data_IF_604626285089
#
_entry.id   IF_604626285089
#
_cell.length_a   1.000
_cell.length_b   1.000
_cell.length_c   1.000
_cell.angle_alpha   90.00
_cell.angle_beta   90.00
_cell.angle_gamma   90.00
#
_symmetry.space_group_name_H-M   'P 1'
#
loop_
_entity.id
_entity.type
_entity.pdbx_description
1 polymer ?
#
# COMPACT_ATOMS: atom_id res chain seq x y z
N UNK A 1 7.98 -18.06 -14.82
CA UNK A 1 9.43 -18.31 -14.12
C UNK A 1 10.06 -16.58 -14.12
N UNK A 2 10.06 -16.25 -12.69
CA UNK A 2 10.22 -14.80 -12.29
C UNK A 2 11.81 -14.86 -12.44
N UNK A 3 11.87 -14.05 -13.39
CA UNK A 3 13.61 -13.20 -13.16
C UNK A 3 13.85 -12.68 -12.46
N UNK A 4 14.54 -13.48 -11.63
CA UNK A 4 15.20 -12.98 -10.05
C UNK A 4 16.03 -11.44 -11.14
N UNK A 5 14.96 -10.18 -10.39
CA UNK A 5 15.56 -9.04 -10.51
C UNK A 5 16.99 -8.55 -10.03
N UNK A 6 18.04 -9.07 -9.79
CA UNK A 6 19.51 -8.60 -9.56
C UNK A 6 19.96 -7.19 -9.45
N UNK A 7 18.61 -6.15 -9.21
CA UNK A 7 19.23 -5.01 -9.42
C UNK A 7 18.27 -4.38 -7.76
N UNK A 8 18.41 -5.31 -6.67
CA UNK A 8 17.93 -4.46 -5.48
C UNK A 8 18.82 -3.51 -4.73
N UNK A 9 18.89 -2.42 -4.65
CA UNK A 9 19.94 -1.75 -4.15
C UNK A 9 20.53 -2.82 -2.86
N UNK A 10 21.74 -2.51 -2.62
CA UNK A 10 22.12 -3.07 -1.43
C UNK A 10 22.15 -3.10 0.31
N UNK A 11 21.08 -2.70 0.23
CA UNK A 11 20.33 -1.96 1.42
C UNK A 11 19.40 -2.95 1.95
N UNK A 12 18.72 -3.91 0.39
CA UNK A 12 17.34 -4.38 0.66
C UNK A 12 18.32 -6.10 0.49
N UNK A 13 18.54 -6.92 2.16
CA UNK A 13 18.29 -7.78 2.89
C UNK A 13 17.57 -8.08 3.31
N UNK A 14 17.53 -9.81 3.54
CA UNK A 14 16.65 -10.51 4.36
C UNK A 14 16.70 -10.38 5.81
N UNK A 15 17.79 -9.65 6.10
CA UNK A 15 18.20 -9.25 7.42
C UNK A 15 16.91 -8.24 8.24
N UNK A 16 17.01 -7.27 7.48
CA UNK A 16 16.21 -6.01 7.94
C UNK A 16 14.42 -6.03 7.12
N UNK A 17 14.12 -5.39 8.22
CA UNK A 17 12.47 -5.50 8.20
C UNK A 17 12.30 -4.37 6.98
N UNK A 18 10.82 -4.70 6.07
CA UNK A 18 10.50 -4.60 5.06
C UNK A 18 8.93 -4.24 4.98
N UNK A 19 9.08 -3.04 4.67
CA UNK A 19 7.67 -2.84 5.11
C UNK A 19 7.12 -1.83 3.68
N UNK A 20 6.19 -2.50 2.80
CA UNK A 20 5.84 -1.43 1.62
C UNK A 20 4.23 -0.64 2.01
N UNK A 21 4.48 0.22 0.88
CA UNK A 21 3.32 1.59 1.68
C UNK A 21 2.36 2.01 0.26
N UNK A 22 1.34 1.45 0.08
CA UNK A 22 0.21 1.84 -0.94
C UNK A 22 -0.09 3.00 -0.48
N UNK A 23 0.51 4.29 -1.35
CA UNK A 23 -0.75 5.35 -0.54
C UNK A 23 -1.29 6.10 -1.99
N UNK A 24 -1.98 7.07 -1.67
CA UNK A 24 -2.90 7.98 -2.77
C UNK A 24 -2.58 9.09 -2.95
N UNK A 25 -4.06 9.94 -3.51
CA UNK A 25 -3.27 11.37 -3.56
C UNK A 25 -3.30 12.09 -2.10
N UNK A 26 -2.18 12.89 -1.92
CA UNK A 26 -1.90 13.69 -1.14
C UNK A 26 -0.91 13.54 0.00
N UNK A 27 -0.44 11.88 0.02
CA UNK A 27 0.67 11.35 0.02
C UNK A 27 1.89 10.91 -0.35
N UNK A 28 1.64 11.56 -2.04
CA UNK A 28 2.78 11.38 -2.32
C UNK A 28 4.53 12.12 -1.69
N UNK A 29 4.45 12.79 -1.35
CA UNK A 29 5.83 13.03 -0.35
C UNK A 29 5.92 12.34 1.22
N UNK A 30 5.15 11.40 1.06
CA UNK A 30 5.38 10.67 2.54
C UNK A 30 6.42 9.89 2.79
N UNK A 31 7.42 9.60 1.82
CA UNK A 31 8.86 9.09 1.80
C UNK A 31 9.94 9.79 2.27
N UNK A 32 9.35 11.63 2.68
CA UNK A 32 9.93 12.48 2.71
C UNK A 32 9.89 12.96 4.62
N UNK A 33 9.00 12.18 4.80
CA UNK A 33 8.48 12.08 6.25
C UNK A 33 9.36 11.02 7.08
N UNK A 34 10.34 10.05 6.44
CA UNK A 34 10.91 9.19 7.30
C UNK A 34 12.00 9.70 7.53
N UNK A 35 12.44 9.35 8.53
CA UNK A 35 14.07 9.79 9.00
C UNK A 35 14.82 8.71 8.29
N UNK A 36 15.11 9.16 6.88
CA UNK A 36 15.57 8.54 6.17
C UNK A 36 17.50 8.23 6.46
N UNK A 37 17.99 7.31 6.95
CA UNK A 37 19.64 7.25 6.74
C UNK A 37 20.61 6.99 5.76
N UNK A 38 20.07 7.11 4.58
CA UNK A 38 20.46 7.15 3.52
C UNK A 38 19.24 7.67 2.07
N UNK A 39 19.92 8.33 1.06
CA UNK A 39 19.36 8.75 -0.02
C UNK A 39 18.05 7.82 -0.49
N UNK A 40 16.67 8.39 -0.85
CA UNK A 40 15.99 7.92 -1.39
C UNK A 40 16.16 7.47 -2.39
N UNK A 41 15.80 6.39 -3.35
CA UNK A 41 16.17 5.68 -4.33
C UNK A 41 14.93 5.54 -5.33
N UNK A 42 14.33 5.82 -5.93
CA UNK A 42 13.12 5.33 -6.79
C UNK A 42 13.69 3.86 -7.78
N UNK A 43 13.34 2.78 -7.30
CA UNK A 43 12.84 1.73 -8.38
C UNK A 43 12.12 1.62 -9.43
N UNK A 44 12.30 1.54 -10.47
CA UNK A 44 11.20 1.06 -11.46
C UNK A 44 10.92 -0.41 -11.74
N UNK A 45 10.20 -0.98 -11.57
CA UNK A 45 10.00 -2.47 -11.46
C UNK A 45 9.03 -2.63 -12.49
N UNK A 46 9.01 -3.62 -13.46
CA UNK A 46 8.60 -4.25 -15.31
C UNK A 46 7.63 -5.40 -14.25
N UNK A 47 6.49 -5.09 -14.58
CA UNK A 47 5.28 -6.74 -14.64
C UNK A 47 4.67 -6.76 -15.66
N UNK A 48 3.80 -7.57 -15.83
CA UNK A 48 2.73 -8.12 -17.07
C UNK A 48 2.38 -7.09 -17.26
N UNK A 49 1.50 -6.24 -16.41
CA UNK A 49 0.56 -5.05 -16.29
C UNK A 49 1.30 -3.96 -16.51
N UNK A 50 2.92 -3.22 -16.45
CA UNK A 50 3.56 -2.28 -17.37
C UNK A 50 4.51 -2.19 -15.87
N UNK A 51 4.81 -1.18 -16.10
CA UNK A 51 6.19 -0.44 -15.15
C UNK A 51 5.65 0.03 -14.10
N UNK A 52 6.20 -0.13 -12.90
CA UNK A 52 5.76 0.61 -11.66
C UNK A 52 7.24 1.44 -10.88
N UNK A 53 6.69 2.54 -10.52
CA UNK A 53 7.82 3.27 -9.65
C UNK A 53 7.41 3.25 -8.54
N UNK A 54 8.48 2.44 -7.80
CA UNK A 54 8.42 2.57 -5.96
C UNK A 54 9.70 3.21 -5.38
N UNK A 55 9.58 4.09 -4.54
CA UNK A 55 10.84 4.90 -3.66
C UNK A 55 11.33 3.83 -2.58
N UNK A 56 12.31 3.82 -2.47
CA UNK A 56 12.90 2.94 -1.79
C UNK A 56 13.53 3.99 -0.13
N UNK A 57 13.38 3.82 0.63
CA UNK A 57 14.05 4.83 1.63
C UNK A 57 14.51 3.63 2.98
N UNK A 58 15.66 3.92 2.78
CA UNK A 58 16.06 3.24 4.06
C UNK A 58 15.99 4.40 5.22
N UNK A 59 15.70 3.78 6.61
CA UNK A 59 15.74 3.70 7.70
C UNK A 59 16.75 3.31 8.64
N UNK A 60 16.33 3.12 10.19
CA UNK A 60 17.89 2.74 11.05
C UNK A 60 16.95 1.30 11.18
N UNK A 61 15.55 0.91 11.42
CA UNK A 61 15.16 -0.49 11.24
C UNK A 61 14.83 -1.26 10.45
N UNK A 62 14.63 -0.33 9.47
CA UNK A 62 14.78 -1.27 8.17
C UNK A 62 14.40 -0.49 6.82
N UNK A 63 13.52 -0.92 5.49
CA UNK A 63 13.44 -0.40 4.35
C UNK A 63 12.25 -0.13 4.07
N UNK A 64 11.26 1.22 3.79
CA UNK A 64 10.07 1.27 3.59
C UNK A 64 10.36 1.63 1.53
N UNK A 65 9.02 0.54 0.87
CA UNK A 65 9.11 1.02 0.06
C UNK A 65 7.65 1.96 -0.13
N UNK A 66 7.87 2.88 -0.80
CA UNK A 66 6.13 3.48 -0.93
C UNK A 66 6.19 3.75 -2.98
N UNK A 67 4.68 3.09 -2.86
CA UNK A 67 4.07 3.50 -3.99
C UNK A 67 3.08 4.38 -4.10
N UNK A 68 2.79 5.19 -4.96
CA UNK A 68 1.79 6.04 -5.02
C UNK A 68 1.09 5.64 -6.59
N UNK A 69 -0.07 4.88 -5.85
CA UNK A 69 -1.04 4.15 -6.81
C UNK A 69 -1.41 5.07 -8.10
N UNK A 70 -0.94 6.27 -8.15
CA UNK A 70 -1.80 7.46 -9.28
C UNK A 70 -0.63 7.82 -9.94
N UNK A 71 0.88 6.70 -9.67
CA UNK A 71 1.96 7.23 -10.47
C UNK A 71 1.38 6.85 -12.22
N UNK A 72 2.20 7.73 -13.09
CA UNK A 72 2.39 8.04 -14.16
C UNK A 72 3.33 8.44 -15.14
N UNK A 73 3.78 8.20 -16.30
CA UNK A 73 4.92 8.36 -16.86
C UNK A 73 4.71 10.44 -17.12
N UNK A 74 6.12 11.01 -16.32
CA UNK A 74 5.80 12.64 -16.86
C UNK A 74 5.10 13.12 -15.47
N UNK A 75 4.29 14.40 -15.87
CA UNK A 75 3.74 15.44 -14.81
C UNK A 75 2.02 15.01 -14.01
N UNK A 76 1.75 14.07 -15.31
CA UNK A 76 0.36 14.18 -14.80
C UNK A 76 0.06 12.68 -14.16
N UNK A 77 -1.10 12.51 -13.11
CA UNK A 77 -1.91 11.36 -12.22
C UNK A 77 -2.18 10.29 -13.29
N UNK A 78 -2.46 9.32 -12.67
CA UNK A 78 -3.16 8.16 -13.18
C UNK A 78 -5.05 8.65 -12.36
N UNK A 79 -5.69 8.81 -13.39
CA UNK A 79 -7.05 8.84 -12.52
C UNK A 79 -7.16 7.61 -12.13
N UNK A 80 -8.35 7.37 -11.19
CA UNK A 80 -8.49 6.59 -10.45
C UNK A 80 -9.05 5.48 -10.97
N UNK A 81 -10.06 5.50 -12.15
CA UNK A 81 -10.99 4.20 -12.91
C UNK A 81 -9.55 3.86 -14.04
N UNK A 82 -8.33 4.13 -14.28
CA UNK A 82 -7.34 4.30 -15.09
C UNK A 82 -6.03 3.29 -14.32
N UNK A 83 -5.99 3.13 -13.17
CA UNK A 83 -4.90 2.89 -12.53
C UNK A 83 -4.94 0.94 -12.61
N UNK A 84 -3.87 0.87 -12.84
CA UNK A 84 -3.83 -0.57 -12.99
C UNK A 84 -3.69 -1.36 -11.85
N UNK A 85 -4.30 -1.64 -11.13
CA UNK A 85 -3.88 -2.25 -9.69
C UNK A 85 -2.91 -3.76 -9.53
N UNK A 86 -3.34 -4.95 -10.82
CA UNK A 86 -2.27 -5.70 -10.48
C UNK A 86 -0.68 -5.59 -11.01
N UNK A 87 -0.47 -4.47 -11.84
CA UNK A 87 0.58 -4.17 -11.82
C UNK A 87 1.22 -3.24 -10.31
N UNK A 88 0.55 -2.60 -9.86
CA UNK A 88 0.80 -1.94 -8.50
C UNK A 88 1.17 -3.05 -7.73
N UNK A 89 0.26 -4.47 -7.44
CA UNK A 89 0.34 -5.20 -6.14
C UNK A 89 1.15 -6.50 -6.12
N UNK A 90 1.55 -6.71 -8.25
CA UNK A 90 2.93 -7.17 -8.70
C UNK A 90 4.02 -6.60 -8.03
N UNK A 91 4.52 -5.39 -8.18
CA UNK A 91 5.39 -4.92 -8.03
C UNK A 91 5.73 -4.72 -6.79
N UNK A 92 4.73 -4.54 -5.61
CA UNK A 92 4.90 -4.39 -4.16
C UNK A 92 5.47 -5.98 -3.70
N UNK A 93 4.22 -7.02 -4.59
CA UNK A 93 4.77 -8.46 -3.92
C UNK A 93 6.49 -8.55 -4.18
N UNK A 94 7.08 -8.18 -5.87
CA UNK A 94 7.60 -8.79 -6.16
C UNK A 94 9.14 -8.03 -5.15
N UNK A 95 8.85 -7.07 -4.32
CA UNK A 95 10.13 -6.49 -3.58
C UNK A 95 10.01 -7.68 -2.02
N UNK A 96 9.00 -8.50 -1.74
CA UNK A 96 8.76 -9.61 -0.83
C UNK A 96 8.71 -8.65 0.32
N UNK A 97 8.16 -8.00 0.68
CA UNK A 97 7.55 -7.31 2.06
C UNK A 97 7.40 -8.21 3.27
N UNK A 98 7.49 -7.61 4.00
CA UNK A 98 7.19 -8.30 5.32
C UNK A 98 5.47 -8.16 5.68
N UNK A 99 5.60 -6.96 5.65
CA UNK A 99 4.25 -6.18 5.83
C UNK A 99 3.87 -5.03 4.38
N UNK A 100 2.09 -5.21 3.99
CA UNK A 100 2.02 -4.25 3.19
C UNK A 100 1.09 -3.18 3.87
N UNK A 101 0.97 -1.76 3.47
CA UNK A 101 -0.15 -0.83 4.34
C UNK A 101 -0.64 0.02 3.30
N UNK A 102 -2.05 -0.25 3.26
CA UNK A 102 -2.51 0.90 2.15
C UNK A 102 -3.12 1.94 3.14
N UNK A 103 -2.99 3.07 2.68
CA UNK A 103 -3.50 4.23 2.88
C UNK A 103 -4.57 4.72 1.90
N UNK A 104 -5.26 5.16 2.20
CA UNK A 104 -6.38 6.16 1.21
C UNK A 104 -7.32 6.96 2.13
N UNK A 105 -7.35 7.72 1.52
CA UNK A 105 -8.63 8.91 1.88
C UNK A 105 -9.95 8.89 1.54
N UNK A 106 -10.40 9.01 2.34
CA UNK A 106 -12.38 8.50 2.19
C UNK A 106 -13.20 9.55 2.85
N UNK A 107 -14.59 9.39 1.92
CA UNK A 107 -15.41 10.04 2.77
C UNK A 107 -16.16 9.38 3.38
N UNK A 108 -16.55 9.73 5.14
CA UNK A 108 -17.08 8.77 6.28
C UNK A 108 -18.97 9.33 6.07
N UNK A 109 -19.75 9.08 6.36
CA UNK A 109 -20.56 8.39 6.76
C UNK A 109 -21.08 8.54 8.24
N UNK A 110 -19.81 8.36 8.70
CA UNK A 110 -20.20 8.61 10.50
C UNK A 110 -19.12 9.39 11.14
N UNK A 111 -20.54 9.78 11.99
CA UNK A 111 -20.31 11.42 13.14
C UNK A 111 -19.13 11.33 13.91
N UNK A 112 -18.31 10.00 14.53
CA UNK A 112 -17.46 9.82 15.64
C UNK A 112 -16.20 10.09 14.80
N UNK A 113 -15.98 10.32 12.89
CA UNK A 113 -15.33 10.02 11.91
C UNK A 113 -15.07 11.60 11.70
N UNK A 114 -14.88 12.86 12.48
CA UNK A 114 -15.01 13.73 11.19
C UNK A 114 -13.60 13.66 10.62
N UNK A 115 -13.51 15.34 9.79
CA UNK A 115 -12.66 15.21 9.11
C UNK A 115 -11.07 15.46 9.63
N UNK A 116 -10.13 14.68 9.19
CA UNK A 116 -9.17 14.49 9.80
C UNK A 116 -9.10 13.14 10.43
N UNK A 117 -9.91 12.36 10.93
CA UNK A 117 -9.54 11.22 11.56
C UNK A 117 -9.14 10.59 10.63
N UNK A 118 -8.26 9.50 11.35
CA UNK A 118 -7.55 8.30 10.75
C UNK A 118 -8.25 7.12 11.33
N UNK A 119 -8.29 5.83 10.68
CA UNK A 119 -8.94 4.90 11.21
C UNK A 119 -8.22 3.69 10.31
N UNK A 120 -8.19 2.55 11.05
CA UNK A 120 -7.96 1.14 10.83
C UNK A 120 -8.91 0.42 10.09
N UNK A 121 -8.98 0.35 8.82
CA UNK A 121 -10.04 -0.68 8.16
C UNK A 121 -10.26 -1.99 9.07
N UNK A 122 -11.14 -2.44 8.96
CA UNK A 122 -11.44 -4.08 9.57
C UNK A 122 -12.14 -4.56 8.06
N UNK A 123 -12.98 -4.22 7.28
CA UNK A 123 -13.52 -4.85 6.70
C UNK A 123 -13.90 -3.74 5.27
N UNK A 124 -13.79 -4.33 3.82
CA UNK A 124 -14.69 -3.93 2.58
C UNK A 124 -15.66 -4.25 1.99
N UNK A 125 -16.00 -3.48 1.51
CA UNK A 125 -17.31 -3.48 0.90
C UNK A 125 -17.16 -3.17 -0.85
N UNK A 126 -16.78 -4.34 -1.29
CA UNK A 126 -16.31 -3.91 -2.90
C UNK A 126 -18.22 -3.94 -3.99
N UNK A 127 -18.01 -2.27 -3.52
CA UNK A 127 -19.75 -2.33 -4.90
C UNK A 127 -18.87 -2.40 -6.47
N UNK A 128 -17.73 -2.48 -6.57
CA UNK A 128 -17.22 -2.21 -7.96
C UNK A 128 -17.88 -3.14 -8.93
N UNK A 129 -18.10 -2.82 -10.15
CA UNK A 129 -18.76 -3.74 -11.37
C UNK A 129 -16.84 -4.41 -11.87
N UNK A 130 -16.01 -3.92 -11.32
CA UNK A 130 -14.87 -4.14 -12.24
C UNK A 130 -14.62 -5.56 -12.05
N UNK A 131 -13.58 -6.63 -12.76
CA UNK A 131 -13.07 -7.91 -12.32
C UNK A 131 -11.89 -6.98 -11.78
N UNK A 132 -11.60 -7.03 -10.62
CA UNK A 132 -10.45 -7.02 -9.83
C UNK A 132 -9.51 -8.45 -9.60
N UNK A 133 -9.41 -8.63 -10.83
CA UNK A 133 -8.82 -10.39 -10.52
C UNK A 133 -7.62 -10.51 -11.24
N UNK A 134 -6.56 -11.58 -11.01
CA UNK A 134 -5.52 -11.78 -11.52
C UNK A 134 -5.23 -13.63 -12.50
N UNK A 135 -7.04 -13.59 -11.99
CA UNK A 135 -7.12 -15.25 -12.91
C UNK A 135 -8.30 -14.98 -13.50
N UNK A 136 -7.50 -14.37 -14.54
CA UNK A 136 -8.66 -14.18 -15.87
C UNK A 136 -9.40 -15.31 -16.95
N UNK A 137 -8.48 -16.42 -16.62
CA UNK A 137 -9.34 -17.80 -17.57
C UNK A 137 -9.11 -18.82 -16.20
N UNK A 138 -9.19 -18.44 -15.50
CA UNK A 138 -8.97 -19.73 -14.18
C UNK A 138 -10.46 -19.64 -13.27
N UNK A 139 -11.05 -20.17 -12.70
CA UNK A 139 -12.20 -20.07 -11.35
C UNK A 139 -11.38 -20.59 -10.24
N UNK A 140 -10.41 -19.26 -9.44
CA UNK A 140 -9.82 -19.23 -8.57
C UNK A 140 -10.64 -18.82 -7.66
N UNK A 141 -10.96 -19.86 -6.31
CA UNK A 141 -11.61 -18.65 -5.18
C UNK A 141 -10.59 -18.85 -4.05
N UNK A 142 -10.75 -17.69 -3.46
CA UNK A 142 -10.19 -17.29 -2.15
C UNK A 142 -10.44 -17.26 -0.59
N UNK A 143 -10.30 -17.49 -0.06
CA UNK A 143 -11.17 -17.19 1.24
C UNK A 143 -10.69 -16.10 1.89
N UNK A 144 -11.57 -15.12 1.61
CA UNK A 144 -11.79 -13.63 2.11
C UNK A 144 -12.51 -13.29 3.95
N UNK A 145 -12.68 -14.66 4.66
CA UNK A 145 -13.01 -14.20 5.81
C UNK A 145 -12.21 -12.93 6.70
N UNK A 146 -10.86 -13.64 6.26
CA UNK A 146 -9.83 -12.42 7.44
C UNK A 146 -9.40 -11.48 6.14
N UNK A 147 -9.77 -10.18 5.99
CA UNK A 147 -9.23 -9.63 4.57
C UNK A 147 -7.80 -8.86 5.35
N UNK A 148 -7.62 -8.92 6.51
CA UNK A 148 -6.22 -7.97 7.09
C UNK A 148 -5.86 -8.77 7.91
N UNK A 149 -4.65 -8.61 8.23
CA UNK A 149 -3.67 -9.05 9.26
C UNK A 149 -3.86 -8.63 10.86
N UNK A 150 -4.62 -9.53 11.51
CA UNK A 150 -5.22 -9.32 13.02
C UNK A 150 -3.80 -8.00 13.95
N UNK A 151 -2.98 -8.91 13.74
CA UNK A 151 -1.58 -8.56 14.20
C UNK A 151 -1.42 -6.77 14.15
N UNK A 152 -1.07 -6.85 12.80
CA UNK A 152 -0.69 -5.56 12.45
C UNK A 152 -1.79 -4.27 12.37
N UNK A 153 -2.90 -5.10 12.55
CA UNK A 153 -4.03 -3.62 12.57
C UNK A 153 -4.22 -3.50 14.20
N UNK A 154 -3.38 -4.72 14.80
CA UNK A 154 -3.29 -3.87 16.49
C UNK A 154 -2.59 -2.94 16.93
N UNK A 155 -1.48 -3.61 16.36
CA UNK A 155 -0.26 -2.08 16.02
C UNK A 155 -1.29 -0.92 15.56
N UNK A 156 -1.13 -0.88 14.30
CA UNK A 156 -1.65 0.71 13.70
C UNK A 156 -3.34 1.25 15.13
N UNK A 157 -3.72 0.23 15.87
CA UNK A 157 -5.00 0.80 16.17
C UNK A 157 -3.66 1.55 17.57
N UNK A 158 -3.38 0.78 18.04
CA UNK A 158 -2.86 1.34 19.50
C UNK A 158 -1.71 2.17 18.91
N UNK A 159 -0.93 2.40 17.65
CA UNK A 159 -0.26 4.05 17.34
C UNK A 159 -1.52 5.12 17.33
N UNK A 160 -2.47 4.41 16.98
CA UNK A 160 -3.63 6.01 15.94
C UNK A 160 -4.24 6.16 18.44
N UNK A 161 -3.91 5.22 19.08
CA UNK A 161 -4.48 5.80 20.05
C UNK A 161 -3.80 6.73 20.59
N UNK A 162 -2.09 6.55 20.66
CA UNK A 162 -0.96 6.68 20.98
C UNK A 162 -0.61 8.61 20.22
N UNK A 163 -1.26 8.69 18.98
CA UNK A 163 -1.13 9.88 18.40
C UNK A 163 -2.49 10.62 18.19
N UNK A 164 -3.13 10.15 18.13
CA UNK A 164 -4.61 11.15 18.05
C UNK A 164 -5.76 10.91 18.98
N UNK A 165 -5.18 9.83 20.49
CA UNK A 165 -5.74 9.82 21.58
C UNK A 165 -6.78 8.96 21.62
N UNK A 166 -7.36 8.61 20.57
CA UNK A 166 -8.43 7.47 19.92
C UNK A 166 -7.95 6.53 19.20
N UNK A 167 -8.90 5.13 18.39
CA UNK A 167 -9.10 4.54 17.19
C UNK A 167 -10.27 4.19 17.24
N UNK A 168 -10.52 4.61 15.91
CA UNK A 168 -12.52 4.04 15.86
C UNK A 168 -12.26 2.99 15.30
N UNK A 169 -13.44 2.04 16.31
CA UNK A 169 -13.70 0.57 15.57
C UNK A 169 -14.68 0.00 14.73
N UNK A 170 -15.05 -0.97 14.11
CA UNK A 170 -15.56 -1.26 13.05
C UNK A 170 -15.79 -0.84 11.92
N UNK A 171 -14.54 -0.19 11.39
CA UNK A 171 -14.24 0.62 10.17
C UNK A 171 -14.50 -0.19 9.06
N UNK A 172 -15.31 -0.03 8.06
CA UNK A 172 -15.78 -0.84 6.99
C UNK A 172 -15.52 0.22 5.97
N UNK A 173 -15.03 -0.41 4.66
CA UNK A 173 -14.19 0.71 3.85
C UNK A 173 -15.69 0.02 2.49
N UNK A 174 -16.50 1.07 1.75
CA UNK A 174 -16.87 0.75 0.84
C UNK A 174 -16.45 1.50 -0.59
N UNK A 175 -16.18 0.59 -1.98
CA UNK A 175 -15.96 1.06 -2.96
C UNK A 175 -16.94 0.81 -4.08
N UNK A 176 -17.12 1.68 -5.07
CA UNK A 176 -18.00 1.82 -5.82
C UNK A 176 -17.70 2.57 -6.71
#
# INVERSE_FOLDING_TARGET
>A
MARKLTLFPEFWSDKMSRIAVICGTGMSDLSNEFNVTKTNSTLRIETNWGEVPVTLSQIEEGVIAVLDRHHSPGSSRTPPHRIEHRANVMAVKSLDPDIIVSVNSVGTMRKDMPPGTVGVTSDILDLSIRPWTFYDEDAVHHDRTSVFDDSCSKICVESLIESQGFSPSGVTVAQC
#
